data_IF_123201910737
#
_entry.id   IF_123201910737
#
_cell.length_a   1.000
_cell.length_b   1.000
_cell.length_c   1.000
_cell.angle_alpha   90.00
_cell.angle_beta   90.00
_cell.angle_gamma   90.00
#
_symmetry.space_group_name_H-M   'P 1'
#
loop_
_entity.id
_entity.type
_entity.pdbx_description
1 polymer ?
#
# COMPACT_ATOMS: atom_id res chain seq x y z
N UNK A 1 -2.00 -14.83 2.02
CA UNK A 1 -0.98 -14.27 2.57
C UNK A 1 -0.31 -15.19 3.74
N UNK A 2 1.23 -14.95 3.91
CA UNK A 2 2.05 -15.72 4.53
C UNK A 2 2.90 -14.44 5.80
N UNK A 3 3.27 -15.12 6.83
CA UNK A 3 3.89 -14.29 7.89
C UNK A 3 5.60 -14.57 7.70
N UNK A 4 5.55 -13.36 7.30
CA UNK A 4 7.45 -12.89 7.36
C UNK A 4 8.33 -12.62 8.19
N UNK A 5 8.21 -11.60 8.87
CA UNK A 5 8.27 -11.35 10.16
C UNK A 5 7.73 -10.39 10.99
N UNK A 6 8.05 -9.96 12.27
CA UNK A 6 7.32 -8.96 13.05
C UNK A 6 8.61 -7.99 13.90
N UNK A 7 8.18 -6.54 14.19
CA UNK A 7 8.41 -6.17 15.56
C UNK A 7 7.35 -5.73 16.33
N UNK A 8 8.02 -4.60 17.13
CA UNK A 8 7.46 -4.13 18.16
C UNK A 8 6.11 -3.20 18.05
N UNK A 9 6.03 -2.85 16.11
CA UNK A 9 5.41 -2.27 16.05
C UNK A 9 4.23 -2.91 14.85
N UNK A 10 4.37 -3.82 13.61
CA UNK A 10 4.45 -3.79 12.86
C UNK A 10 4.45 -5.76 13.06
N UNK A 11 3.60 -6.61 12.00
CA UNK A 11 3.72 -7.31 11.20
C UNK A 11 3.83 -8.07 9.87
N UNK A 12 4.51 -8.09 9.42
CA UNK A 12 4.90 -8.64 7.70
C UNK A 12 4.50 -9.72 7.54
N UNK A 13 4.18 -9.35 5.66
CA UNK A 13 2.96 -10.61 5.42
C UNK A 13 3.59 -10.18 4.03
N UNK A 14 3.95 -11.64 3.18
CA UNK A 14 3.99 -11.94 1.70
C UNK A 14 2.79 -12.58 1.23
N UNK A 15 1.75 -11.77 -0.02
CA UNK A 15 1.01 -12.54 -0.76
C UNK A 15 1.40 -12.37 -2.30
N UNK A 16 0.67 -13.04 -3.01
CA UNK A 16 0.25 -13.06 -4.48
C UNK A 16 -0.62 -12.34 -4.82
N UNK A 17 -0.58 -11.36 -5.94
CA UNK A 17 -1.51 -10.90 -6.47
C UNK A 17 -1.43 -11.49 -8.32
N UNK A 18 -2.11 -11.96 -8.56
CA UNK A 18 -1.86 -12.49 -10.31
C UNK A 18 -0.39 -12.79 -10.54
N UNK A 19 0.20 -13.46 -9.47
CA UNK A 19 1.64 -13.72 -9.58
C UNK A 19 2.65 -12.71 -9.42
N UNK A 20 2.52 -11.63 -8.95
CA UNK A 20 2.70 -10.40 -8.37
C UNK A 20 3.54 -10.01 -6.78
N UNK A 21 4.49 -10.16 -6.31
CA UNK A 21 4.51 -10.54 -5.05
C UNK A 21 3.97 -8.82 -4.40
N UNK A 22 3.18 -8.75 -3.96
CA UNK A 22 2.72 -8.08 -2.80
C UNK A 22 2.89 -7.99 -0.98
N UNK A 23 3.90 -7.32 -0.37
CA UNK A 23 4.09 -7.04 0.73
C UNK A 23 3.11 -6.26 1.38
N UNK A 24 2.93 -6.54 2.51
CA UNK A 24 1.69 -6.56 3.56
C UNK A 24 2.23 -6.03 5.22
N UNK A 25 2.29 -5.04 5.50
CA UNK A 25 2.13 -4.52 6.96
C UNK A 25 0.59 -4.65 7.66
N UNK A 26 1.32 -4.89 8.88
CA UNK A 26 -0.52 -4.89 9.72
C UNK A 26 -0.17 -4.47 11.00
N UNK A 27 -0.38 -3.09 11.22
CA UNK A 27 -0.29 -2.24 12.62
C UNK A 27 -0.79 -2.96 13.84
N UNK A 28 0.32 -3.14 15.11
CA UNK A 28 -0.25 -4.12 15.76
C UNK A 28 -1.18 -3.87 16.59
N UNK A 29 -0.85 -2.48 17.05
CA UNK A 29 -1.76 -1.05 17.75
C UNK A 29 -3.06 -1.54 17.30
N UNK A 30 -3.50 -0.83 15.82
CA UNK A 30 -4.33 -0.27 15.59
C UNK A 30 -5.04 -1.74 14.12
N UNK A 31 -4.28 -2.58 14.08
CA UNK A 31 -4.89 -3.61 13.68
C UNK A 31 -5.01 -3.05 12.22
N UNK A 32 -4.79 -2.02 11.71
CA UNK A 32 -4.33 -1.33 10.11
C UNK A 32 -3.32 -2.42 9.50
N UNK A 33 -4.02 -2.54 8.08
CA UNK A 33 -3.61 -3.53 7.00
C UNK A 33 -3.02 -2.19 5.86
N UNK A 34 -1.76 -2.15 5.70
CA UNK A 34 -1.05 -1.49 4.82
C UNK A 34 -0.60 -2.07 3.79
N UNK A 35 -0.47 -1.80 2.56
CA UNK A 35 0.06 -2.29 1.34
C UNK A 35 1.52 -1.58 1.19
N UNK A 36 2.55 -2.17 0.51
CA UNK A 36 4.03 -1.02 0.01
C UNK A 36 3.59 -0.68 -1.57
N UNK A 37 3.88 0.37 -1.20
CA UNK A 37 3.67 1.37 -2.45
C UNK A 37 4.44 0.95 -3.53
N UNK A 38 5.09 0.19 -3.34
CA UNK A 38 6.06 -0.13 -4.72
C UNK A 38 5.43 -1.81 -5.12
N UNK A 39 4.84 -2.64 -4.39
CA UNK A 39 3.86 -3.76 -4.70
C UNK A 39 2.69 -3.00 -5.60
N UNK A 40 2.06 -1.99 -5.05
CA UNK A 40 0.43 -1.63 -5.36
C UNK A 40 1.20 -0.96 -6.81
N UNK A 41 1.96 -0.33 -7.26
CA UNK A 41 2.70 -0.10 -8.39
C UNK A 41 2.65 -0.60 -9.58
N UNK A 42 3.48 -1.75 -8.97
CA UNK A 42 3.65 -2.91 -9.98
C UNK A 42 2.06 -3.64 -10.36
N UNK A 43 1.04 -4.55 -8.91
CA UNK A 43 0.09 -4.28 -9.33
C UNK A 43 -0.85 -3.40 -10.54
N UNK A 44 -0.51 -2.43 -10.27
CA UNK A 44 -1.38 -1.84 -11.22
C UNK A 44 -0.71 -1.53 -13.01
N UNK A 45 0.42 -2.04 -12.76
CA UNK A 45 1.12 -2.10 -14.08
C UNK A 45 2.43 -0.59 -14.56
N UNK A 46 2.31 -0.43 -13.39
CA UNK A 46 3.36 1.10 -13.44
C UNK A 46 4.69 0.32 -12.84
N UNK A 47 5.75 0.89 -13.51
CA UNK A 47 7.25 0.52 -13.49
C UNK A 47 7.67 0.70 -12.00
N UNK A 48 6.97 1.77 -11.36
CA UNK A 48 7.87 2.26 -9.97
C UNK A 48 6.80 2.92 -9.33
N UNK A 49 6.39 3.19 -7.81
CA UNK A 49 5.84 3.85 -7.39
C UNK A 49 5.94 5.33 -7.49
N UNK A 50 7.49 5.92 -8.38
CA UNK A 50 7.19 7.30 -8.77
C UNK A 50 6.49 7.37 -10.03
N UNK A 51 6.59 6.65 -10.86
CA UNK A 51 5.68 6.86 -12.18
C UNK A 51 4.11 6.13 -12.19
N UNK A 52 3.50 5.34 -11.03
CA UNK A 52 2.37 5.57 -9.88
C UNK A 52 1.95 6.92 -9.58
N UNK A 53 2.56 7.58 -8.58
CA UNK A 53 2.77 8.94 -8.30
C UNK A 53 2.64 10.27 -9.42
N UNK A 54 2.95 9.99 -10.36
CA UNK A 54 3.18 11.16 -11.19
C UNK A 54 2.20 10.62 -12.37
N UNK A 55 0.89 10.12 -12.18
CA UNK A 55 -0.25 9.84 -12.99
C UNK A 55 -0.90 10.87 -12.08
N UNK A 56 -1.54 11.40 -13.30
CA UNK A 56 -3.24 12.68 -12.62
C UNK A 56 -4.04 11.84 -12.30
N UNK A 57 -4.16 10.71 -13.20
CA UNK A 57 -5.49 10.30 -12.66
C UNK A 57 -5.05 9.48 -11.40
N UNK A 58 -4.21 8.91 -10.87
CA UNK A 58 -4.15 8.06 -9.76
C UNK A 58 -4.12 9.13 -8.30
N UNK A 59 -3.71 10.89 -8.61
CA UNK A 59 -3.90 11.50 -7.51
C UNK A 59 -5.27 12.22 -7.46
N UNK A 60 -5.65 12.06 -8.81
CA UNK A 60 -6.83 12.72 -8.75
C UNK A 60 -8.07 12.16 -7.54
N UNK A 61 -7.57 10.57 -8.05
CA UNK A 61 -8.36 9.79 -6.88
C UNK A 61 -7.94 9.32 -5.79
N UNK A 62 -6.95 10.03 -5.23
CA UNK A 62 -6.22 9.67 -4.12
C UNK A 62 -7.09 11.28 -3.33
N UNK A 63 -7.05 12.23 -4.13
CA UNK A 63 -7.35 13.37 -3.59
C UNK A 63 -9.10 13.49 -3.33
N UNK A 64 -9.92 12.50 -4.33
CA UNK A 64 -10.72 12.73 -4.38
C UNK A 64 -11.52 11.97 -2.45
N UNK A 65 -11.00 10.86 -2.44
CA UNK A 65 -11.13 9.87 -1.52
C UNK A 65 -10.42 10.75 -0.40
N UNK A 66 -9.46 11.64 -0.14
CA UNK A 66 -9.09 12.33 1.06
C UNK A 66 -10.13 13.19 1.35
N UNK A 67 -10.80 13.62 0.28
CA UNK A 67 -11.94 15.00 0.34
C UNK A 67 -13.61 14.27 1.07
N UNK A 68 -13.45 12.75 0.66
CA UNK A 68 -14.63 12.31 1.09
C UNK A 68 -14.48 11.66 2.13
N UNK A 69 -13.49 11.11 2.76
CA UNK A 69 -13.18 10.37 3.72
C UNK A 69 -12.73 11.24 5.14
N UNK A 70 -11.90 12.25 4.70
CA UNK A 70 -11.06 13.01 5.51
C UNK A 70 -9.64 12.30 5.87
N UNK A 71 -9.62 10.98 5.33
CA UNK A 71 -8.62 10.32 5.80
C UNK A 71 -7.49 9.92 4.49
N UNK A 72 -6.45 10.54 3.89
CA UNK A 72 -4.80 9.72 3.74
C UNK A 72 -4.86 8.88 3.47
N UNK A 73 -5.01 8.23 2.10
CA UNK A 73 -4.67 6.56 1.70
C UNK A 73 -2.77 6.37 1.57
N UNK A 74 -1.50 7.48 2.17
CA UNK A 74 -0.80 7.34 1.85
C UNK A 74 -0.48 7.72 3.03
N UNK A 75 0.75 6.61 3.64
CA UNK A 75 1.30 6.75 4.94
C UNK A 75 2.71 6.73 4.54
N UNK A 76 3.43 7.51 5.46
CA UNK A 76 5.22 7.28 5.19
C UNK A 76 5.57 6.78 6.78
N UNK A 77 5.96 5.18 6.64
CA UNK A 77 6.31 4.54 7.65
C UNK A 77 7.68 4.17 7.88
#
# INVERSE_FOLDING_TARGET
MIKIHYDDKYEYYLSYFEGIPVKILRDRKTGEILFDAGSVAECLGYESTQAMMSDDQVLDTINQHTQETGTTPLRRI
#
